data_IF_515757871153
#
_entry.id   IF_515757871153
#
_cell.length_a   1.000
_cell.length_b   1.000
_cell.length_c   1.000
_cell.angle_alpha   90.00
_cell.angle_beta   90.00
_cell.angle_gamma   90.00
#
_symmetry.space_group_name_H-M   'P 1'
#
loop_
_entity.id
_entity.type
_entity.pdbx_description
1 polymer ?
#
# COMPACT_ATOMS: atom_id res chain seq x y z
N UNK A 1 -36.86 3.35 0.23
CA UNK A 1 -35.53 2.43 -0.03
C UNK A 1 -34.64 2.93 -1.18
N UNK A 2 -34.45 3.45 -2.00
CA UNK A 2 -34.00 3.60 -3.48
C UNK A 2 -33.23 4.63 -2.69
N UNK A 3 -33.80 6.22 -2.46
CA UNK A 3 -33.22 7.21 -2.19
C UNK A 3 -32.15 7.41 -0.97
N UNK A 4 -32.18 6.33 0.14
CA UNK A 4 -31.21 5.88 1.04
C UNK A 4 -29.74 5.38 0.34
N UNK A 5 -29.57 4.49 -0.78
CA UNK A 5 -28.61 4.68 -1.64
C UNK A 5 -27.92 5.51 -2.47
N UNK A 6 -28.57 7.01 -2.01
CA UNK A 6 -28.74 7.68 -2.95
C UNK A 6 -28.04 9.26 -2.33
N UNK A 7 -27.88 8.90 -0.61
CA UNK A 7 -27.21 9.88 0.23
C UNK A 7 -25.86 10.24 0.03
N UNK A 8 -25.20 11.51 -0.34
CA UNK A 8 -24.08 11.55 -0.39
C UNK A 8 -22.77 10.77 -0.20
N UNK A 9 -21.70 9.84 -0.47
CA UNK A 9 -20.90 8.96 -0.25
C UNK A 9 -20.33 9.79 0.99
N UNK A 10 -20.02 9.06 2.34
CA UNK A 10 -19.72 9.74 3.51
C UNK A 10 -18.50 10.29 2.85
N UNK A 11 -18.05 11.73 3.03
CA UNK A 11 -17.38 12.20 2.52
C UNK A 11 -15.48 12.04 3.14
N UNK A 12 -15.05 10.90 1.97
CA UNK A 12 -14.10 10.20 2.21
C UNK A 12 -12.85 11.15 2.81
N UNK A 13 -13.10 11.77 3.99
CA UNK A 13 -12.32 12.91 4.83
C UNK A 13 -10.72 11.95 4.03
N UNK A 14 -9.53 12.82 3.86
CA UNK A 14 -8.39 12.46 3.19
C UNK A 14 -7.95 11.49 3.71
N UNK A 15 -8.12 10.81 5.73
CA UNK A 15 -7.53 10.04 6.64
C UNK A 15 -8.33 9.83 7.43
N UNK A 16 -9.36 8.17 7.19
CA UNK A 16 -9.49 8.00 8.84
C UNK A 16 -8.55 7.79 9.72
N UNK A 17 -9.28 8.55 11.12
CA UNK A 17 -8.04 8.66 11.90
C UNK A 17 -8.01 7.41 12.72
N UNK A 18 -6.77 7.48 12.95
CA UNK A 18 -6.13 6.03 13.38
C UNK A 18 -7.00 5.55 14.38
N UNK A 19 -7.63 6.26 15.54
CA UNK A 19 -8.63 5.52 16.69
C UNK A 19 -9.54 4.95 16.19
N UNK A 20 -10.38 4.56 15.10
CA UNK A 20 -10.75 3.92 14.73
C UNK A 20 -10.41 2.54 13.83
N UNK A 21 -11.45 1.54 14.73
CA UNK A 21 -11.05 0.41 14.02
C UNK A 21 -10.72 0.25 12.17
N UNK A 22 -11.69 0.70 11.53
CA UNK A 22 -11.20 1.02 9.81
C UNK A 22 -9.94 1.98 10.39
N UNK A 23 -9.37 2.39 10.68
CA UNK A 23 -8.22 3.28 10.22
C UNK A 23 -7.16 2.64 10.48
N UNK A 24 -7.14 2.00 11.51
CA UNK A 24 -6.19 0.34 11.61
C UNK A 24 -6.12 -0.18 10.82
N UNK A 25 -7.13 -0.94 10.10
CA UNK A 25 -7.52 -1.38 9.07
C UNK A 25 -6.46 -0.57 7.86
N UNK A 26 -6.86 0.58 7.72
CA UNK A 26 -6.63 0.96 6.23
C UNK A 26 -4.76 1.40 6.57
N UNK A 27 -4.21 1.95 7.88
CA UNK A 27 -2.97 2.13 7.93
C UNK A 27 -2.57 0.65 7.83
N UNK A 28 -2.98 -0.28 8.22
CA UNK A 28 -2.17 -2.12 7.91
C UNK A 28 -2.23 -2.32 6.74
N UNK A 29 -2.94 -2.01 5.99
CA UNK A 29 -2.98 -2.05 4.55
C UNK A 29 -1.88 -0.71 3.55
N UNK A 30 -1.75 0.04 4.06
CA UNK A 30 -0.93 1.26 3.78
C UNK A 30 0.68 0.75 3.98
N UNK A 31 0.39 0.17 5.39
CA UNK A 31 1.96 -0.30 5.75
C UNK A 31 2.43 -1.91 5.21
N UNK A 32 1.86 -3.33 4.72
CA UNK A 32 1.67 -3.85 4.03
C UNK A 32 1.55 -3.46 2.44
N UNK A 33 1.38 -2.89 2.03
CA UNK A 33 1.95 -2.07 -0.03
C UNK A 33 2.96 -1.67 0.46
N UNK A 34 3.49 -0.96 1.49
CA UNK A 34 5.01 -0.37 1.34
C UNK A 34 5.93 -1.08 1.21
N UNK A 35 5.60 -2.43 1.94
CA UNK A 35 6.70 -3.58 2.83
C UNK A 35 6.76 -4.42 1.52
N UNK A 36 5.83 -4.86 0.52
CA UNK A 36 5.82 -5.30 -0.62
C UNK A 36 6.09 -4.63 -1.77
N UNK A 37 5.99 -3.35 -1.83
CA UNK A 37 6.97 -2.39 -2.42
C UNK A 37 8.38 -2.35 -2.22
N UNK A 38 9.02 -2.34 -0.61
CA UNK A 38 10.28 -2.11 -0.48
C UNK A 38 11.19 -3.87 -0.94
N UNK A 39 10.27 -4.46 -0.50
CA UNK A 39 10.70 -6.29 -0.98
C UNK A 39 10.63 -6.09 -2.39
N UNK A 40 9.89 -5.89 -2.96
CA UNK A 40 10.59 -6.17 -4.46
C UNK A 40 11.38 -5.40 -5.03
N UNK A 41 11.90 -3.68 -4.47
CA UNK A 41 12.94 -3.12 -4.62
C UNK A 41 14.13 -3.89 -4.06
N UNK A 42 13.80 -4.49 -3.07
CA UNK A 42 15.09 -5.16 -2.56
C UNK A 42 15.46 -6.20 -3.64
N UNK A 43 14.71 -6.94 -3.95
CA UNK A 43 14.45 -8.14 -4.99
C UNK A 43 15.35 -8.03 -5.96
N UNK A 44 15.08 -6.59 -6.94
CA UNK A 44 15.15 -6.11 -8.03
C UNK A 44 16.83 -5.62 -7.69
N UNK A 45 17.32 -5.12 -6.88
CA UNK A 45 18.56 -5.04 -6.27
C UNK A 45 19.69 -6.08 -6.15
N UNK A 46 18.60 -7.08 -5.77
CA UNK A 46 19.43 -8.27 -5.68
C UNK A 46 20.20 -9.15 -7.01
N UNK A 47 18.76 -8.98 -7.65
CA UNK A 47 19.16 -9.24 -9.46
C UNK A 47 19.98 -8.45 -9.83
N UNK A 48 19.97 -7.02 -9.90
CA UNK A 48 20.90 -6.03 -10.44
C UNK A 48 22.32 -6.50 -9.82
N UNK A 49 22.77 -6.59 -8.88
CA UNK A 49 24.08 -6.93 -8.22
C UNK A 49 24.13 -8.17 -8.91
N UNK A 50 23.32 -9.53 -9.26
CA UNK A 50 24.01 -10.88 -9.48
C UNK A 50 24.00 -10.45 -10.76
N UNK A 51 23.30 -9.81 -11.95
CA UNK A 51 24.00 -9.69 -12.69
C UNK A 51 25.23 -8.78 -13.42
N UNK A 52 25.47 -8.39 -12.17
CA UNK A 52 26.53 -7.02 -12.45
C UNK A 52 27.61 -8.34 -12.27
N UNK A 53 27.91 -9.06 -10.98
CA UNK A 53 28.57 -9.84 -10.71
C UNK A 53 28.76 -11.09 -12.15
N UNK A 54 27.52 -11.20 -12.13
CA UNK A 54 27.98 -12.55 -13.33
C UNK A 54 28.14 -11.74 -14.94
N UNK A 55 28.46 -10.63 -15.03
CA UNK A 55 29.07 -9.58 -16.52
C UNK A 55 30.09 -8.87 -15.84
N UNK A 56 31.31 -10.33 -15.27
CA UNK A 56 32.64 -9.39 -15.87
C UNK A 56 33.03 -9.09 -17.00
N UNK A 57 33.22 -7.67 -17.10
CA UNK A 57 33.57 -7.07 -18.39
C UNK A 57 35.14 -7.27 -18.06
#
# INVERSE_FOLDING_TARGET
RVAALLGPAPAARVWPPAFTAVGLAAWGAAAGTTVSALSSANSAVTLFFVLKAATPL
#
